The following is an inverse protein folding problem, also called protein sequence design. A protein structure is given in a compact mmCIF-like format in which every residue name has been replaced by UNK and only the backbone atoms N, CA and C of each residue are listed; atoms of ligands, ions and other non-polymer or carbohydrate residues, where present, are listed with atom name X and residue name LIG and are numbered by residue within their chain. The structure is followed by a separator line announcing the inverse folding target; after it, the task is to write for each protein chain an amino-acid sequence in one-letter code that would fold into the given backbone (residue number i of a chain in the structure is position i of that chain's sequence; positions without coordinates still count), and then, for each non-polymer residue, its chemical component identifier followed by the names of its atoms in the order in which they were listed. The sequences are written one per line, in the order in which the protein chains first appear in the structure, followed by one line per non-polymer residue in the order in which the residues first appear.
data_IF_944656093282
#
_entry.id   IF_944656093282
#
_cell.length_a   1.000
_cell.length_b   1.000
_cell.length_c   1.000
_cell.angle_alpha   90.00
_cell.angle_beta   90.00
_cell.angle_gamma   90.00
#
_symmetry.space_group_name_H-M   'P 1'
#
loop_
_entity.id
_entity.type
_entity.pdbx_description
1 polymer ?
#
# COMPACT_ATOMS: atom_id res chain seq x y z
N UNK A 1 -20.17 -57.60 12.72
CA UNK A 1 -19.68 -58.40 13.43
C UNK A 1 -17.98 -57.56 13.98
N UNK A 2 -17.54 -56.64 12.90
CA UNK A 2 -16.24 -55.68 13.37
C UNK A 2 -16.11 -54.81 14.37
N UNK A 3 -17.53 -54.43 14.94
CA UNK A 3 -17.34 -53.26 15.85
C UNK A 3 -17.91 -53.45 17.39
N UNK A 4 -18.19 -54.61 17.39
CA UNK A 4 -18.17 -55.26 18.59
C UNK A 4 -16.60 -55.66 19.94
N UNK A 5 -15.45 -55.96 18.77
CA UNK A 5 -14.48 -56.62 19.02
C UNK A 5 -13.41 -55.50 19.10
N UNK A 6 -13.63 -53.99 18.40
CA UNK A 6 -12.78 -52.75 18.97
C UNK A 6 -13.57 -52.42 19.96
N UNK A 7 -14.37 -52.27 20.64
CA UNK A 7 -15.06 -51.72 22.02
C UNK A 7 -14.36 -52.18 23.15
N UNK A 8 -14.34 -53.43 22.91
CA UNK A 8 -13.98 -54.45 23.57
C UNK A 8 -12.08 -53.96 24.39
N UNK A 9 -11.75 -53.76 23.12
CA UNK A 9 -10.36 -53.94 23.14
C UNK A 9 -10.07 -52.24 23.78
N UNK A 10 -10.70 -51.52 23.87
CA UNK A 10 -10.54 -50.20 24.18
C UNK A 10 -11.23 -50.12 25.74
N UNK A 11 -12.04 -51.08 25.96
CA UNK A 11 -12.27 -51.11 27.42
C UNK A 11 -11.35 -51.84 28.05
N UNK A 12 -10.64 -52.69 27.73
CA UNK A 12 -9.03 -53.71 28.07
C UNK A 12 -8.33 -52.48 28.43
N UNK A 13 -7.91 -51.77 27.83
CA UNK A 13 -6.69 -50.84 27.70
C UNK A 13 -7.05 -49.65 28.63
N UNK A 14 -8.23 -49.10 28.50
CA UNK A 14 -8.68 -48.26 29.51
C UNK A 14 -8.38 -48.91 31.43
N UNK A 15 -8.84 -49.95 31.73
CA UNK A 15 -8.57 -51.02 32.49
C UNK A 15 -7.20 -50.86 32.83
N UNK A 16 -6.48 -51.40 32.64
CA UNK A 16 -5.06 -51.78 32.42
C UNK A 16 -4.21 -50.71 32.67
N UNK A 17 -4.44 -49.35 32.02
CA UNK A 17 -4.03 -48.08 32.63
C UNK A 17 -4.76 -47.52 33.69
N UNK A 18 -5.74 -47.73 34.20
CA UNK A 18 -6.30 -47.17 35.56
C UNK A 18 -5.89 -48.17 36.64
N UNK A 19 -5.43 -49.49 36.70
CA UNK A 19 -4.84 -50.23 37.86
C UNK A 19 -2.93 -49.75 37.37
N UNK A 20 -2.60 -49.73 36.68
CA UNK A 20 -1.35 -49.38 36.72
C UNK A 20 -1.04 -47.52 37.74
N UNK A 21 -1.76 -46.78 37.69
CA UNK A 21 -2.02 -45.57 38.24
C UNK A 21 -2.47 -45.79 39.41
N UNK A 22 -2.97 -46.48 40.14
CA UNK A 22 -3.50 -47.25 41.40
C UNK A 22 -2.57 -47.98 42.13
N UNK A 23 -1.63 -48.72 41.34
CA UNK A 23 -0.36 -49.35 42.02
C UNK A 23 0.69 -48.02 42.55
N UNK A 24 0.90 -47.25 41.17
CA UNK A 24 2.08 -45.81 41.39
C UNK A 24 1.35 -44.83 42.62
N UNK A 25 0.45 -44.60 42.93
CA UNK A 25 -0.48 -44.15 44.05
C UNK A 25 -0.41 -45.08 45.59
N UNK A 26 0.14 -46.09 45.53
CA UNK A 26 -0.29 -47.20 46.65
C UNK A 26 1.58 -46.94 47.02
N UNK A 27 2.21 -46.80 46.47
CA UNK A 27 3.61 -47.08 47.01
C UNK A 27 4.45 -45.45 47.82
N UNK A 28 3.44 -44.98 47.82
CA UNK A 28 3.80 -43.71 48.45
C UNK A 28 3.27 -43.77 50.28
N UNK A 29 4.19 -44.52 50.98
CA UNK A 29 3.62 -45.10 52.01
C UNK A 29 5.19 -44.72 53.06
N UNK A 30 4.79 -43.56 54.03
CA UNK A 30 5.28 -43.40 55.19
C UNK A 30 6.90 -43.22 54.90
N UNK A 31 7.64 -41.59 55.65
CA UNK A 31 8.94 -41.75 55.83
C UNK A 31 8.49 -41.44 57.56
N UNK A 32 9.57 -41.36 58.74
CA UNK A 32 9.65 -41.15 59.54
C UNK A 32 9.35 -39.91 59.98
N UNK A 33 8.86 -39.30 60.93
CA UNK A 33 9.10 -38.54 61.97
C UNK A 33 10.25 -38.13 62.69
N UNK A 34 11.11 -36.84 62.01
CA UNK A 34 12.05 -36.68 63.16
C UNK A 34 11.73 -35.06 63.62
N UNK A 35 12.22 -35.12 64.82
CA UNK A 35 11.77 -33.13 65.79
C UNK A 35 12.07 -32.25 65.04
N UNK A 36 11.53 -31.48 65.49
CA UNK A 36 11.42 -29.35 64.75
C UNK A 36 13.03 -28.96 65.62
N UNK A 37 14.08 -29.15 64.16
CA UNK A 37 14.82 -27.73 64.90
C UNK A 37 14.47 -26.58 63.93
N UNK A 38 14.43 -25.36 64.49
CA UNK A 38 14.33 -24.22 63.86
C UNK A 38 14.99 -23.59 62.95
N UNK A 39 14.70 -23.54 62.05
CA UNK A 39 15.45 -22.90 60.87
C UNK A 39 15.33 -21.23 61.28
N UNK A 40 16.93 -20.85 61.11
CA UNK A 40 17.35 -19.13 60.87
C UNK A 40 16.86 -18.95 59.73
N UNK A 41 16.30 -17.56 59.76
CA UNK A 41 15.82 -16.93 58.50
C UNK A 41 16.94 -16.85 57.58
N UNK A 42 17.03 -17.70 56.39
CA UNK A 42 17.76 -16.79 55.39
C UNK A 42 17.18 -15.78 54.55
N UNK A 43 17.96 -14.98 54.34
CA UNK A 43 17.92 -13.76 53.53
C UNK A 43 17.04 -14.08 52.17
N UNK A 44 15.36 -13.96 52.13
CA UNK A 44 14.83 -13.84 51.23
C UNK A 44 15.38 -12.96 49.48
N UNK A 45 16.34 -13.45 48.60
CA UNK A 45 16.72 -12.63 47.52
C UNK A 45 15.21 -12.87 46.67
N UNK A 46 14.46 -11.65 46.45
CA UNK A 46 13.80 -11.56 45.64
C UNK A 46 14.17 -11.69 44.32
N UNK A 47 13.12 -12.34 43.34
CA UNK A 47 13.41 -12.58 42.21
C UNK A 47 13.71 -11.73 41.08
N UNK A 48 14.79 -11.91 40.99
CA UNK A 48 15.50 -10.85 39.86
C UNK A 48 14.29 -11.15 38.40
N UNK A 49 13.22 -10.32 38.13
CA UNK A 49 12.11 -10.09 37.32
C UNK A 49 12.63 -11.47 36.15
N UNK A 50 12.62 -11.99 35.95
CA UNK A 50 13.03 -12.47 34.08
C UNK A 50 13.08 -11.56 33.13
N UNK A 51 13.88 -11.52 31.99
CA UNK A 51 13.35 -10.43 31.05
C UNK A 51 12.16 -10.95 30.09
N UNK A 52 11.06 -9.89 30.29
CA UNK A 52 10.27 -10.34 29.56
C UNK A 52 10.59 -10.99 28.11
N UNK A 53 10.36 -11.98 27.82
CA UNK A 53 10.19 -12.06 25.79
C UNK A 53 10.02 -11.14 24.96
N UNK A 54 10.56 -10.57 24.16
CA UNK A 54 10.81 -9.28 22.93
C UNK A 54 9.35 -9.67 22.32
N UNK A 55 8.33 -8.95 22.23
CA UNK A 55 7.38 -9.19 21.34
C UNK A 55 7.48 -9.56 20.15
N UNK A 56 6.39 -10.57 19.63
CA UNK A 56 6.54 -11.41 18.31
C UNK A 56 6.34 -10.22 17.15
N UNK A 57 7.07 -10.48 16.04
CA UNK A 57 7.40 -9.99 15.13
C UNK A 57 6.09 -9.64 14.30
N UNK A 58 5.64 -7.95 14.01
CA UNK A 58 4.54 -7.74 13.87
C UNK A 58 4.45 -7.95 12.04
N UNK A 59 3.47 -8.71 11.60
CA UNK A 59 3.33 -9.22 9.98
C UNK A 59 2.43 -8.07 9.35
N UNK A 60 3.53 -6.87 8.83
CA UNK A 60 3.35 -6.09 7.90
C UNK A 60 3.05 -6.42 6.78
N UNK A 61 1.28 -6.62 5.80
CA UNK A 61 1.34 -6.54 4.50
C UNK A 61 1.21 -5.11 3.91
N UNK A 62 2.03 -5.35 2.83
CA UNK A 62 1.88 -3.90 2.05
C UNK A 62 1.43 -3.81 0.83
N UNK A 63 0.51 -3.78 0.20
CA UNK A 63 -0.34 -3.60 -1.19
C UNK A 63 0.39 -2.12 -1.58
N UNK A 64 0.54 -2.35 -3.48
CA UNK A 64 0.89 -1.72 -3.74
C UNK A 64 0.61 -1.55 -5.56
N UNK A 65 0.74 -1.89 -6.71
CA UNK A 65 -0.32 -1.77 -7.46
C UNK A 65 0.55 -2.93 -8.69
N UNK A 66 0.14 -2.59 -9.68
CA UNK A 66 1.11 -3.76 -10.90
C UNK A 66 2.47 -3.62 -11.33
N UNK A 67 2.52 -4.47 -11.59
CA UNK A 67 4.14 -4.45 -12.20
C UNK A 67 5.18 -3.75 -12.96
N UNK A 68 4.18 -3.05 -13.29
CA UNK A 68 4.87 -1.80 -14.64
C UNK A 68 4.47 -0.14 -14.08
N UNK A 69 4.38 -0.11 -12.90
CA UNK A 69 4.37 1.40 -11.92
C UNK A 69 5.62 1.61 -10.94
N UNK A 70 5.39 2.36 -10.53
CA UNK A 70 6.41 2.91 -9.25
C UNK A 70 6.15 2.09 -7.90
N UNK A 71 4.79 1.98 -7.61
CA UNK A 71 4.50 1.46 -6.19
C UNK A 71 5.12 0.00 -5.82
N UNK A 72 4.96 -1.05 -6.64
CA UNK A 72 5.82 -2.11 -6.47
C UNK A 72 7.32 -2.23 -6.51
N UNK A 73 7.60 -1.55 -7.08
CA UNK A 73 9.59 -1.47 -6.89
C UNK A 73 9.90 -0.94 -5.59
N UNK A 74 9.34 0.06 -5.31
CA UNK A 74 9.10 0.97 -3.72
C UNK A 74 8.82 -0.04 -2.72
N UNK A 75 8.20 -0.49 -2.91
CA UNK A 75 7.06 -1.06 -1.69
C UNK A 75 7.44 -2.75 -1.54
N UNK A 76 8.44 -3.24 -2.23
CA UNK A 76 9.11 -4.46 -2.33
C UNK A 76 10.51 -3.52 -1.58
N UNK A 77 11.47 -2.75 -1.85
CA UNK A 77 12.35 -2.26 -1.50
C UNK A 77 12.04 -1.85 0.07
N UNK A 78 10.94 -0.96 0.01
CA UNK A 78 10.18 -0.59 1.45
C UNK A 78 10.45 -1.93 2.39
N UNK A 79 9.52 -3.20 2.33
CA UNK A 79 9.37 -4.51 2.72
C UNK A 79 11.25 -5.12 2.99
N UNK A 80 12.02 -4.84 2.30
CA UNK A 80 12.71 -5.33 2.40
C UNK A 80 13.93 -4.77 3.48
N UNK A 81 13.66 -3.44 3.37
CA UNK A 81 14.07 -2.24 4.10
C UNK A 81 13.81 -2.62 5.81
N UNK A 82 12.79 -2.60 5.95
CA UNK A 82 11.82 -3.27 7.04
C UNK A 82 12.36 -4.40 7.59
N UNK A 83 12.58 -5.42 6.67
CA UNK A 83 12.93 -6.91 7.20
C UNK A 83 14.40 -6.78 7.51
N UNK A 84 14.77 -5.94 7.10
CA UNK A 84 16.62 -5.70 7.41
C UNK A 84 16.68 -4.89 8.63
N UNK A 85 16.01 -3.65 8.71
CA UNK A 85 16.33 -2.78 10.18
C UNK A 85 15.37 -2.42 11.49
N UNK A 86 14.25 -3.51 10.84
CA UNK A 86 13.66 -3.21 12.60
C UNK A 86 13.98 -4.18 13.38
N UNK A 87 15.26 -5.27 13.39
CA UNK A 87 15.11 -5.74 14.72
C UNK A 87 14.63 -6.57 15.23
N UNK A 88 13.59 -7.26 14.11
CA UNK A 88 12.81 -8.41 13.93
C UNK A 88 11.56 -8.23 14.80
N UNK A 89 11.33 -6.60 14.65
CA UNK A 89 9.94 -6.02 14.85
C UNK A 89 8.92 -6.19 14.19
N UNK A 90 9.45 -6.22 12.88
CA UNK A 90 8.69 -5.69 11.89
C UNK A 90 8.95 -7.47 10.78
N UNK A 91 7.81 -7.76 9.98
CA UNK A 91 7.72 -8.79 9.23
C UNK A 91 7.20 -8.72 8.07
N UNK A 92 8.11 -8.05 6.87
CA UNK A 92 7.35 -7.13 5.99
C UNK A 92 7.04 -7.62 4.83
N UNK A 93 5.63 -8.03 4.34
CA UNK A 93 5.08 -8.91 2.73
C UNK A 93 4.95 -7.55 1.38
N UNK A 94 5.34 -7.51 0.54
CA UNK A 94 4.86 -6.34 -0.11
C UNK A 94 4.27 -7.48 -1.56
N UNK A 95 3.04 -7.01 -2.24
CA UNK A 95 2.29 -7.65 -2.87
C UNK A 95 1.28 -6.73 -4.35
N UNK A 96 1.55 -7.46 -5.33
CA UNK A 96 0.72 -6.78 -6.60
C UNK A 96 -0.56 -6.13 -5.61
N UNK A 97 -1.28 -5.62 -6.66
CA UNK A 97 -2.68 -5.14 -5.88
C UNK A 97 -3.49 -4.70 -7.34
N UNK A 98 -4.94 -4.25 -7.13
CA UNK A 98 -5.60 -3.31 -7.93
C UNK A 98 -5.13 -2.03 -8.12
N UNK A 99 -4.29 -1.68 -7.44
CA UNK A 99 -4.02 -0.30 -6.74
C UNK A 99 -4.79 0.86 -5.96
N UNK A 100 -5.04 2.07 -6.33
CA UNK A 100 -5.43 2.79 -4.89
C UNK A 100 -6.60 2.56 -4.32
N UNK A 101 -7.92 1.96 -5.17
CA UNK A 101 -9.04 1.74 -4.97
C UNK A 101 -9.39 0.33 -4.11
N UNK A 102 -8.58 -0.42 -4.99
CA UNK A 102 -8.57 -1.95 -3.96
C UNK A 102 -7.85 -1.56 -2.85
N UNK A 103 -7.01 -0.81 -2.69
CA UNK A 103 -5.79 -0.85 -1.54
C UNK A 103 -6.95 0.16 -0.22
N UNK A 104 -7.25 0.60 -0.68
CA UNK A 104 -8.70 1.28 0.24
C UNK A 104 -9.24 0.23 0.97
N UNK A 105 -9.73 -0.73 -0.53
CA UNK A 105 -11.16 -1.97 0.03
C UNK A 105 -10.41 -2.71 1.13
N UNK A 106 -8.95 -3.04 0.59
CA UNK A 106 -8.09 -4.09 1.48
C UNK A 106 -7.46 -3.80 3.22
N UNK A 107 -7.89 -2.46 3.50
CA UNK A 107 -7.39 -1.67 4.24
C UNK A 107 -9.04 -1.88 5.43
N UNK A 108 -9.56 -1.82 4.59
CA UNK A 108 -11.36 -1.73 5.02
C UNK A 108 -11.39 -2.98 5.53
N UNK A 109 -10.91 -4.28 4.86
CA UNK A 109 -11.32 -5.34 4.90
C UNK A 109 -9.79 -6.49 6.03
N UNK A 110 -8.44 -5.71 6.52
CA UNK A 110 -7.80 -6.00 6.76
C UNK A 110 -7.01 -7.38 6.35
N UNK A 111 -7.20 -7.24 4.86
CA UNK A 111 -6.25 -7.90 4.07
C UNK A 111 -4.93 -7.15 3.84
N UNK A 112 -4.66 -6.07 4.21
CA UNK A 112 -3.79 -5.40 3.84
C UNK A 112 -3.16 -4.24 5.19
N UNK A 113 -1.92 -4.06 5.70
CA UNK A 113 -1.80 -3.21 6.54
C UNK A 113 -1.37 -2.30 6.32
N UNK A 114 -0.28 -1.83 5.01
CA UNK A 114 -0.28 -0.74 4.96
C UNK A 114 -0.30 -0.61 2.89
N UNK A 115 -0.37 0.46 2.49
CA UNK A 115 -0.76 0.63 1.11
C UNK A 115 0.07 1.58 0.20
N UNK A 116 0.12 1.58 -0.74
CA UNK A 116 0.28 3.21 -1.30
C UNK A 116 -0.94 3.23 -2.35
N UNK A 117 -1.28 4.79 -2.19
CA UNK A 117 -2.57 5.12 -2.63
C UNK A 117 -2.49 6.52 -3.05
N UNK A 118 -3.11 6.56 -3.76
CA UNK A 118 -3.20 8.38 -4.74
C UNK A 118 -3.75 9.02 -3.73
N UNK A 119 -3.48 10.61 -3.17
CA UNK A 119 -4.01 11.20 -2.09
C UNK A 119 -5.60 11.48 -2.35
N UNK A 120 -5.88 11.81 -3.24
CA UNK A 120 -7.48 12.07 -4.08
C UNK A 120 -8.38 10.53 -3.22
N UNK A 121 -8.03 9.22 -4.10
CA UNK A 121 -8.38 8.14 -3.60
C UNK A 121 -8.75 7.84 -1.62
N UNK A 122 -7.47 8.34 -1.02
CA UNK A 122 -7.31 8.45 0.11
C UNK A 122 -8.44 8.91 1.26
N UNK A 123 -8.67 10.28 0.32
CA UNK A 123 -9.93 11.30 0.68
C UNK A 123 -10.99 10.94 0.38
N UNK A 124 -11.38 10.28 -0.59
CA UNK A 124 -12.72 9.92 -0.79
C UNK A 124 -12.56 8.49 0.18
N UNK A 125 -12.00 7.57 0.02
CA UNK A 125 -12.13 6.45 0.92
C UNK A 125 -12.24 7.17 2.61
N UNK A 126 -11.50 8.13 2.75
CA UNK A 126 -11.88 8.59 3.80
C UNK A 126 -13.19 8.96 4.40
N UNK A 127 -13.53 10.17 3.41
CA UNK A 127 -14.51 10.93 3.48
C UNK A 127 -16.30 10.04 3.24
N UNK A 128 -15.87 8.53 2.58
CA UNK A 128 -17.30 7.85 1.78
C UNK A 128 -18.04 8.54 0.99
N UNK A 129 -17.25 9.30 -0.66
CA UNK A 129 -18.01 9.64 -1.04
C UNK A 129 -17.12 9.12 -2.47
N UNK A 130 -17.52 9.39 -3.83
CA UNK A 130 -17.64 8.59 -5.24
C UNK A 130 -17.97 7.25 -4.71
N UNK A 131 -16.89 6.65 -5.45
CA UNK A 131 -16.86 5.07 -5.79
C UNK A 131 -16.67 4.45 -3.67
N UNK A 132 -17.12 5.04 -3.00
CA UNK A 132 -17.09 5.09 -1.52
C UNK A 132 -17.97 5.03 -1.00
N UNK A 133 -19.05 6.05 -1.58
CA UNK A 133 -20.31 6.00 -1.06
C UNK A 133 -21.35 4.85 -0.32
N UNK A 134 -21.37 5.20 0.93
CA UNK A 134 -21.92 4.29 1.76
C UNK A 134 -21.05 2.76 1.85
N UNK A 135 -19.91 2.69 1.56
CA UNK A 135 -18.43 2.42 2.12
C UNK A 135 -17.43 3.08 2.30
N UNK A 136 -17.65 4.03 3.39
CA UNK A 136 -16.53 4.87 4.05
C UNK A 136 -15.76 3.97 4.54
N UNK A 137 -14.25 4.42 4.69
CA UNK A 137 -12.94 3.32 4.90
C UNK A 137 -12.75 4.02 6.60
N UNK A 138 -13.24 4.00 7.64
CA UNK A 138 -12.59 5.02 8.69
C UNK A 138 -12.04 4.44 9.24
N UNK A 139 -10.40 3.45 8.84
CA UNK A 139 -9.44 2.94 9.73
C UNK A 139 -7.93 2.85 8.71
N UNK A 140 -8.20 4.38 7.80
CA UNK A 140 -7.88 4.81 7.03
C UNK A 140 -6.73 5.59 7.83
N UNK A 141 -5.60 5.59 7.84
CA UNK A 141 -4.50 7.79 8.32
C UNK A 141 -3.47 7.09 7.34
N UNK A 142 -2.84 8.51 7.49
CA UNK A 142 -2.27 8.88 6.48
C UNK A 142 -1.10 8.42 7.22
N UNK A 143 -0.26 8.39 6.65
CA UNK A 143 2.01 7.87 6.78
C UNK A 143 2.87 9.56 6.26
N UNK A 144 3.03 8.97 4.87
CA UNK A 144 3.85 10.10 4.40
C UNK A 144 3.55 10.18 3.01
N UNK A 145 3.24 11.31 2.81
CA UNK A 145 3.60 11.74 1.01
C UNK A 145 4.87 11.24 0.30
N UNK A 146 4.47 10.40 -0.94
CA UNK A 146 6.11 10.47 -1.37
C UNK A 146 6.25 11.11 -2.38
N UNK A 147 5.58 11.66 -3.89
CA UNK A 147 6.04 11.80 -5.09
C UNK A 147 4.88 12.16 -5.76
N UNK A 148 4.77 13.17 -6.53
CA UNK A 148 3.80 13.26 -7.95
C UNK A 148 3.74 12.18 -8.75
N UNK A 149 2.50 11.59 -9.04
CA UNK A 149 1.27 10.92 -10.05
C UNK A 149 1.31 11.61 -11.21
N UNK A 150 1.86 11.42 -12.70
CA UNK A 150 1.47 12.53 -13.75
C UNK A 150 0.70 11.46 -14.53
N UNK A 151 -0.53 12.40 -14.63
CA UNK A 151 -1.49 11.52 -15.54
C UNK A 151 -0.95 11.62 -17.44
N UNK A 152 -0.72 10.78 -17.52
CA UNK A 152 0.13 10.54 -19.14
C UNK A 152 -1.29 9.73 -20.00
N UNK A 153 -1.55 10.82 -20.98
CA UNK A 153 -2.57 9.74 -21.88
C UNK A 153 -1.53 9.69 -23.00
N UNK A 154 -1.65 8.03 -22.80
CA UNK A 154 -0.11 8.05 -24.13
C UNK A 154 -0.77 7.61 -24.90
N UNK A 155 0.16 8.13 -26.55
CA UNK A 155 -0.34 7.13 -27.30
C UNK A 155 0.49 7.37 -28.64
N UNK A 156 0.79 6.24 -29.82
CA UNK A 156 1.89 5.78 -30.48
C UNK A 156 2.33 7.02 -31.36
N UNK A 157 3.30 7.68 -31.80
CA UNK A 157 3.50 9.16 -32.01
C UNK A 157 2.92 9.24 -33.62
N UNK A 158 2.64 7.43 -34.19
CA UNK A 158 2.13 7.60 -35.91
C UNK A 158 0.81 7.79 -35.51
N UNK A 159 -0.09 8.11 -34.10
CA UNK A 159 -1.59 7.49 -33.99
C UNK A 159 -2.33 8.98 -35.28
N UNK A 160 -1.96 9.99 -35.05
CA UNK A 160 -2.83 11.17 -35.58
C UNK A 160 -3.70 11.64 -34.60
N UNK A 161 -3.58 11.03 -33.08
CA UNK A 161 -3.98 11.74 -32.11
C UNK A 161 -2.99 12.74 -31.28
N UNK A 162 -3.72 13.89 -30.91
CA UNK A 162 -3.10 15.03 -30.81
C UNK A 162 -3.66 15.96 -29.95
N UNK A 163 -4.79 15.78 -29.64
CA UNK A 163 -5.85 16.36 -28.42
C UNK A 163 -6.58 15.37 -27.65
N UNK A 164 -7.57 15.59 -26.81
CA UNK A 164 -8.42 14.96 -25.95
C UNK A 164 -9.39 14.64 -26.62
N UNK A 165 -9.84 15.75 -27.72
CA UNK A 165 -11.15 15.28 -28.84
C UNK A 165 -10.71 14.29 -29.68
N UNK A 166 -9.60 14.31 -29.77
CA UNK A 166 -9.65 12.98 -31.12
C UNK A 166 -9.46 11.71 -30.46
N UNK A 167 -10.11 11.13 -28.96
CA UNK A 167 -10.39 10.32 -28.88
C UNK A 167 -11.87 9.68 -28.71
N UNK A 168 -12.56 11.07 -29.06
CA UNK A 168 -13.76 10.38 -29.45
C UNK A 168 -14.10 9.50 -30.85
N UNK A 169 -14.90 8.10 -30.32
CA UNK A 169 -14.62 6.76 -31.22
C UNK A 169 -13.68 6.10 -31.05
N UNK A 170 -12.65 6.49 -30.20
CA UNK A 170 -11.27 5.26 -29.66
C UNK A 170 -11.54 4.75 -28.71
N UNK A 171 -10.93 3.54 -28.76
CA UNK A 171 -11.18 2.46 -27.88
C UNK A 171 -9.86 2.96 -26.51
N UNK A 172 -9.91 3.03 -25.90
CA UNK A 172 -9.13 3.73 -24.72
C UNK A 172 -8.43 2.92 -23.43
N UNK A 173 -7.76 1.98 -22.93
CA UNK A 173 -7.04 1.86 -22.10
C UNK A 173 -7.28 3.00 -20.88
N UNK A 174 -8.19 2.94 -19.81
CA UNK A 174 -8.36 3.42 -18.61
C UNK A 174 -7.70 3.85 -17.49
N UNK A 175 -6.74 2.70 -17.34
CA UNK A 175 -6.44 1.96 -16.19
C UNK A 175 -7.06 0.51 -15.81
N UNK A 176 -6.25 -0.24 -14.53
CA UNK A 176 -6.67 -1.41 -14.67
C UNK A 176 -8.19 -1.31 -13.26
N UNK A 177 -9.15 -1.94 -13.39
CA UNK A 177 -10.31 -1.82 -12.65
C UNK A 177 -9.97 -1.99 -10.86
N UNK A 178 -10.45 -1.04 -10.46
CA UNK A 178 -10.24 -0.75 -9.42
C UNK A 178 -8.82 0.07 -8.81
N UNK A 179 -8.02 0.64 -10.02
CA UNK A 179 -7.62 1.61 -9.61
C UNK A 179 -7.63 3.07 -9.73
N UNK A 180 -7.07 3.91 -8.76
CA UNK A 180 -7.21 5.54 -9.40
C UNK A 180 -7.00 6.01 -11.15
N UNK A 181 -6.16 5.59 -11.42
CA UNK A 181 -6.10 5.78 -12.91
C UNK A 181 -7.25 5.76 -14.03
N UNK A 182 -8.09 5.09 -13.24
CA UNK A 182 -9.13 4.58 -13.98
C UNK A 182 -10.24 5.68 -13.28
N UNK A 183 -10.08 5.91 -11.88
CA UNK A 183 -10.79 7.11 -11.43
C UNK A 183 -10.51 8.15 -12.05
N UNK A 184 -9.89 8.48 -12.02
CA UNK A 184 -8.94 9.75 -12.55
C UNK A 184 -9.45 10.00 -14.07
N UNK A 185 -9.26 9.00 -15.31
CA UNK A 185 -9.70 8.84 -16.32
C UNK A 185 -11.06 9.24 -16.88
N UNK A 186 -12.00 8.52 -15.87
CA UNK A 186 -13.26 8.49 -15.94
C UNK A 186 -13.87 9.94 -15.71
N UNK A 187 -13.00 10.37 -14.42
CA UNK A 187 -13.29 12.21 -13.93
C UNK A 187 -13.12 13.10 -15.38
N UNK A 188 -11.60 12.73 -15.74
CA UNK A 188 -11.06 14.10 -16.78
C UNK A 188 -11.99 13.60 -17.96
N UNK A 189 -12.77 12.75 -18.60
CA UNK A 189 -13.05 12.50 -19.50
C UNK A 189 -14.13 12.61 -19.46
N UNK A 190 -15.22 12.64 -18.10
CA UNK A 190 -16.46 13.25 -18.72
C UNK A 190 -16.59 14.26 -18.39
N UNK A 191 -15.29 15.03 -17.30
CA UNK A 191 -15.75 16.72 -17.51
C UNK A 191 -15.28 17.31 -18.75
N UNK A 192 -14.30 16.60 -19.44
CA UNK A 192 -14.35 16.72 -21.07
C UNK A 192 -15.16 16.46 -22.13
N UNK A 193 -16.74 15.81 -21.59
CA UNK A 193 -17.71 15.86 -22.74
C UNK A 193 -16.97 14.34 -23.17
N UNK A 194 -16.23 13.66 -22.85
CA UNK A 194 -15.87 12.13 -23.98
C UNK A 194 -16.20 11.08 -23.38
N UNK A 195 -16.41 10.65 -22.26
CA UNK A 195 -16.41 9.85 -21.54
C UNK A 195 -17.55 8.43 -22.57
N UNK A 196 -18.38 8.78 -22.76
CA UNK A 196 -19.50 7.90 -23.30
C UNK A 196 -19.70 8.03 -24.79
N UNK A 197 -18.28 8.85 -25.24
CA UNK A 197 -17.97 8.71 -26.51
C UNK A 197 -16.72 7.76 -26.85
N UNK A 198 -15.91 7.51 -25.76
CA UNK A 198 -15.16 6.08 -25.88
C UNK A 198 -15.67 4.96 -25.89
N UNK A 199 -14.63 3.99 -26.06
CA UNK A 199 -14.71 2.73 -25.62
C UNK A 199 -14.06 1.82 -24.06
N UNK A 200 -13.87 2.57 -23.72
CA UNK A 200 -13.18 2.15 -21.96
C UNK A 200 -12.84 0.79 -21.79
N UNK A 201 -11.65 0.12 -21.85
CA UNK A 201 -10.58 -0.94 -21.45
C UNK A 201 -9.71 -0.68 -20.33
N UNK A 202 -10.20 -1.90 -18.98
CA UNK A 202 -9.59 -2.02 -17.79
C UNK A 202 -8.44 -2.71 -18.00
N UNK A 203 -7.42 -2.44 -18.33
CA UNK A 203 -6.04 -2.99 -18.47
C UNK A 203 -5.16 -2.18 -17.45
N UNK A 204 -4.47 -2.97 -17.17
CA UNK A 204 -3.07 -2.96 -16.08
C UNK A 204 -1.99 -1.84 -17.18
N UNK A 205 -0.67 -1.68 -16.77
CA UNK A 205 -0.29 -0.47 -16.90
C UNK A 205 0.52 -1.32 -17.89
N UNK A 206 1.42 -2.92 -17.92
CA UNK A 206 1.90 -3.45 -18.85
C UNK A 206 0.77 -4.06 -19.92
N UNK A 207 -0.32 -4.52 -19.81
CA UNK A 207 -1.39 -4.71 -21.19
C UNK A 207 -1.60 -3.49 -21.54
N UNK A 208 -2.08 -2.18 -21.40
CA UNK A 208 -2.17 -0.95 -21.95
C UNK A 208 -1.20 -0.84 -22.62
N UNK A 209 0.44 -0.95 -22.28
CA UNK A 209 1.15 -0.82 -23.28
C UNK A 209 1.34 -1.72 -24.51
N UNK A 210 1.55 -3.00 -24.20
CA UNK A 210 1.24 -4.14 -25.00
C UNK A 210 0.29 -3.83 -26.15
N UNK A 211 -1.45 -3.28 -25.42
CA UNK A 211 -2.49 -3.32 -26.46
C UNK A 211 -2.12 -1.99 -27.04
N UNK A 212 -1.54 -0.65 -27.03
CA UNK A 212 -0.81 0.08 -27.84
C UNK A 212 -0.17 -0.11 -28.51
N UNK A 213 0.86 -1.07 -28.30
CA UNK A 213 1.74 -1.38 -29.52
C UNK A 213 1.33 -2.13 -30.44
N UNK A 214 0.16 -3.53 -30.09
CA UNK A 214 -0.79 -3.79 -31.09
C UNK A 214 -1.70 -3.17 -31.65
N UNK A 215 -1.92 -2.03 -31.38
CA UNK A 215 -2.91 -1.07 -32.14
C UNK A 215 -4.18 -1.79 -31.31
N UNK A 216 -4.34 -2.58 -30.50
CA UNK A 216 -5.66 -2.68 -30.37
C UNK A 216 -6.44 -1.79 -29.13
N UNK A 217 -5.51 -0.89 -28.43
CA UNK A 217 -6.25 0.15 -27.69
C UNK A 217 -5.41 1.69 -28.43
N UNK A 218 -6.43 2.79 -28.81
CA UNK A 218 -5.48 4.01 -29.59
C UNK A 218 -4.44 4.90 -28.55
N UNK A 219 -5.51 4.69 -27.38
CA UNK A 219 -4.69 5.57 -26.10
C UNK A 219 -4.73 4.84 -24.57
N UNK A 220 -3.79 5.28 -23.70
CA UNK A 220 -4.18 4.60 -22.43
C UNK A 220 -3.59 5.92 -21.59
N UNK A 221 -4.38 5.56 -20.81
CA UNK A 221 -4.18 6.44 -19.17
C UNK A 221 -3.24 5.48 -18.49
N UNK A 222 -2.28 6.53 -18.11
CA UNK A 222 -1.39 5.86 -17.16
C UNK A 222 -0.84 7.22 -16.06
N UNK A 223 -1.13 7.01 -14.26
CA UNK A 223 -1.40 8.04 -13.63
C UNK A 223 0.24 7.00 -12.72
N UNK A 224 1.12 7.73 -12.73
CA UNK A 224 2.56 7.22 -12.22
C UNK A 224 3.54 8.32 -12.41
N UNK A 225 4.33 7.89 -11.18
CA UNK A 225 5.48 8.82 -11.58
C UNK A 225 6.56 8.53 -13.12
N UNK A 226 7.41 9.99 -13.49
CA UNK A 226 7.36 9.24 -14.89
C UNK A 226 9.22 9.65 -14.24
N UNK A 227 9.84 9.10 -15.02
CA UNK A 227 9.52 7.71 -16.28
C UNK A 227 8.91 6.83 -15.98
N UNK A 228 7.67 5.91 -16.33
CA UNK A 228 6.82 4.88 -16.04
C UNK A 228 7.45 3.67 -16.98
N UNK A 229 8.07 2.37 -16.21
CA UNK A 229 8.26 1.78 -16.97
C UNK A 229 7.75 1.05 -18.09
N UNK A 230 6.84 1.05 -17.71
CA UNK A 230 5.80 -0.10 -19.25
C UNK A 230 5.66 1.36 -20.20
N UNK A 231 6.02 2.46 -19.94
CA UNK A 231 5.69 3.50 -21.20
C UNK A 231 7.10 3.44 -21.75
N UNK A 232 8.09 3.72 -20.95
CA UNK A 232 9.73 3.50 -20.99
C UNK A 232 10.15 2.12 -22.40
N UNK A 233 9.16 0.62 -21.92
CA UNK A 233 9.33 -0.04 -22.74
C UNK A 233 8.65 -0.37 -23.59
N UNK A 234 7.59 0.14 -24.00
CA UNK A 234 6.40 0.48 -25.19
C UNK A 234 7.50 1.30 -25.54
N UNK A 235 7.88 2.55 -25.51
CA UNK A 235 8.81 3.41 -26.31
C UNK A 235 10.03 3.17 -26.77
N UNK A 236 10.95 1.97 -26.14
CA UNK A 236 11.90 1.52 -26.67
C UNK A 236 11.78 0.76 -28.38
N UNK A 237 10.82 0.73 -28.55
CA UNK A 237 10.19 -0.23 -29.34
C UNK A 237 8.96 0.30 -30.41
N UNK A 238 8.44 1.17 -30.15
CA UNK A 238 7.40 1.73 -30.54
C UNK A 238 7.17 3.27 -29.60
N UNK A 239 7.89 4.50 -30.70
CA UNK A 239 7.96 5.43 -30.48
C UNK A 239 6.34 6.31 -30.06
N UNK A 240 6.22 7.23 -28.90
CA UNK A 240 5.40 7.56 -28.09
C UNK A 240 4.79 8.87 -28.18
N UNK A 241 3.49 9.08 -28.23
CA UNK A 241 3.59 10.77 -27.65
C UNK A 241 2.53 10.61 -26.27
N UNK A 242 3.01 11.82 -25.65
CA UNK A 242 1.54 11.93 -24.81
C UNK A 242 0.52 13.40 -25.16
N UNK A 243 -0.62 13.13 -24.74
CA UNK A 243 -1.62 14.09 -24.97
C UNK A 243 -2.24 15.21 -23.86
N UNK A 244 -1.60 16.13 -24.05
CA UNK A 244 -2.11 17.61 -22.92
C UNK A 244 -3.80 17.59 -22.61
N UNK A 245 -3.57 17.91 -21.83
CA UNK A 245 -4.58 18.25 -20.73
C UNK A 245 -4.22 19.72 -20.66
N UNK A 246 -5.38 20.38 -20.86
CA UNK A 246 -5.50 22.15 -21.40
C UNK A 246 -6.13 22.90 -19.84
N UNK A 247 -5.55 23.55 -19.53
CA UNK A 247 -5.70 24.54 -18.89
C UNK A 247 -7.01 24.82 -18.09
N UNK A 248 -8.03 25.46 -19.35
CA UNK A 248 -9.60 25.44 -18.87
C UNK A 248 -10.16 24.19 -18.71
N UNK A 249 -9.20 22.92 -18.97
CA UNK A 249 -10.09 21.59 -18.44
C UNK A 249 -9.71 21.85 -16.44
N UNK A 250 -8.63 21.40 -16.55
CA UNK A 250 -8.46 21.92 -15.36
C UNK A 250 -9.29 22.84 -14.49
N UNK A 251 -9.48 24.44 -14.87
CA UNK A 251 -10.02 25.32 -14.12
C UNK A 251 -11.48 24.28 -14.12
N UNK A 252 -12.16 23.66 -15.06
CA UNK A 252 -13.47 22.81 -14.78
C UNK A 252 -13.56 22.07 -13.94
N UNK A 253 -12.34 21.01 -13.50
CA UNK A 253 -12.14 20.10 -12.79
C UNK A 253 -12.55 20.66 -11.80
N UNK A 254 -11.53 21.68 -10.71
CA UNK A 254 -11.39 22.42 -9.80
C UNK A 254 -12.72 22.84 -9.24
N UNK A 255 -13.62 23.66 -10.26
CA UNK A 255 -14.80 24.54 -10.22
C UNK A 255 -16.03 23.01 -10.20
N UNK A 256 -15.77 21.54 -10.17
CA UNK A 256 -16.51 20.68 -10.52
C UNK A 256 -16.21 20.15 -8.51
N UNK A 257 -15.08 20.80 -8.24
CA UNK A 257 -14.61 20.23 -6.24
C UNK A 257 -13.54 18.75 -6.48
N UNK A 258 -12.95 18.73 -7.82
CA UNK A 258 -11.42 18.10 -7.98
C UNK A 258 -10.03 18.82 -7.62
N UNK A 259 -10.13 19.21 -6.70
CA UNK A 259 -8.96 19.98 -6.25
C UNK A 259 -7.49 19.32 -5.93
N UNK A 260 -7.86 18.28 -6.18
CA UNK A 260 -6.36 17.36 -5.80
C UNK A 260 -5.62 17.51 -7.35
N UNK A 261 -5.92 17.54 -8.15
CA UNK A 261 -5.23 18.02 -9.89
C UNK A 261 -4.41 19.02 -9.64
N UNK A 262 -3.15 18.77 -9.75
CA UNK A 262 -1.90 19.42 -9.98
C UNK A 262 -1.41 20.27 -11.62
N UNK A 263 -1.67 21.20 -12.06
CA UNK A 263 -1.14 21.41 -12.81
C UNK A 263 0.49 21.18 -13.17
N UNK A 264 1.39 20.42 -14.10
CA UNK A 264 2.52 19.92 -14.53
C UNK A 264 3.02 19.70 -15.95
N UNK A 265 4.40 19.69 -16.27
CA UNK A 265 4.45 19.71 -16.91
C UNK A 265 5.82 18.48 -17.68
N UNK A 266 5.03 17.61 -18.52
CA UNK A 266 6.54 16.80 -18.88
C UNK A 266 7.51 16.99 -20.06
N UNK A 267 8.78 17.22 -19.48
CA UNK A 267 9.53 17.44 -20.25
C UNK A 267 9.55 16.43 -21.89
N UNK A 268 9.92 17.62 -22.52
CA UNK A 268 10.08 16.83 -23.98
C UNK A 268 11.07 15.18 -24.19
N UNK A 269 11.40 14.47 -24.69
CA UNK A 269 12.66 13.42 -24.26
C UNK A 269 12.45 12.81 -23.30
N UNK A 270 10.99 13.02 -22.50
CA UNK A 270 10.66 11.48 -21.56
C UNK A 270 11.01 10.58 -22.37
N UNK A 271 10.10 10.37 -22.99
CA UNK A 271 9.48 9.05 -23.99
C UNK A 271 10.57 9.42 -25.47
N UNK A 272 10.65 8.18 -26.11
CA UNK A 272 11.03 8.09 -27.27
C UNK A 272 9.86 8.09 -28.07
N UNK A 273 9.95 9.62 -28.90
CA UNK A 273 9.00 10.29 -29.65
C UNK A 273 8.60 11.68 -29.25
N UNK A 274 8.34 11.83 -28.51
CA UNK A 274 8.38 13.07 -27.49
C UNK A 274 9.35 14.15 -28.26
N UNK A 275 8.63 15.01 -29.01
CA UNK A 275 9.39 16.13 -29.54
C UNK A 275 8.91 17.65 -28.66
N UNK A 276 8.25 17.62 -27.88
CA UNK A 276 7.29 18.72 -27.24
C UNK A 276 7.47 18.34 -26.14
N UNK A 277 7.30 19.73 -24.97
CA UNK A 277 7.00 19.50 -23.49
C UNK A 277 5.36 19.51 -24.03
N UNK A 278 4.71 18.60 -22.71
CA UNK A 278 3.63 18.60 -22.59
C UNK A 278 2.72 18.77 -21.46
N UNK A 279 1.85 19.50 -21.01
CA UNK A 279 1.28 20.32 -19.88
C UNK A 279 0.29 18.78 -20.23
N UNK A 280 0.55 18.46 -18.54
CA UNK A 280 -0.62 17.87 -17.91
C UNK A 280 -0.90 18.08 -16.87
N UNK A 281 -1.40 17.04 -15.56
CA UNK A 281 -1.77 17.24 -14.12
C UNK A 281 -1.43 15.80 -13.64
N UNK A 282 -1.22 16.22 -12.38
CA UNK A 282 -0.92 15.01 -11.34
C UNK A 282 -1.54 15.36 -10.36
N UNK A 283 -1.41 14.01 -9.50
CA UNK A 283 -2.18 13.70 -8.44
C UNK A 283 -0.66 13.12 -7.12
N UNK A 284 -1.12 13.23 -6.11
CA UNK A 284 -0.02 12.89 -5.15
C UNK A 284 -0.20 10.89 -4.97
N UNK A 285 1.21 10.30 -5.27
CA UNK A 285 1.19 8.94 -4.15
C UNK A 285 1.60 9.29 -2.56
N UNK A 286 1.02 8.42 -1.81
CA UNK A 286 1.31 8.53 -0.29
C UNK A 286 1.11 6.65 0.27
N UNK A 287 1.60 6.89 1.37
CA UNK A 287 1.44 6.00 2.13
C UNK A 287 0.55 5.91 3.18
N UNK A 288 -0.46 5.09 3.66
CA UNK A 288 -1.45 4.89 3.85
C UNK A 288 -1.92 3.58 5.06
N UNK A 289 -2.10 3.51 6.30
CA UNK A 289 -1.94 2.32 7.15
C UNK A 289 -3.34 2.33 8.00
N UNK A 290 -3.91 1.15 8.17
CA UNK A 290 -4.96 0.67 9.06
C UNK A 290 -4.63 1.49 10.30
N UNK A 291 -5.65 1.50 10.55
CA UNK A 291 -5.25 2.68 12.14
C UNK A 291 -5.02 1.91 13.48
N UNK A 292 -5.67 0.23 13.50
CA UNK A 292 -4.92 -0.58 15.00
C UNK A 292 -3.35 -0.96 14.40
N UNK A 293 -3.02 -0.88 13.25
CA UNK A 293 -1.42 -1.03 13.37
C UNK A 293 -0.67 -0.40 14.48
N UNK A 294 0.00 -1.33 15.21
CA UNK A 294 0.67 -0.39 16.32
C UNK A 294 1.90 0.76 15.96
N UNK A 295 1.52 2.03 16.94
CA UNK A 295 2.12 2.88 16.69
C UNK A 295 3.63 2.92 16.88
N UNK A 296 4.79 1.72 17.49
CA UNK A 296 5.90 1.89 17.27
C UNK A 296 6.29 0.86 15.97
N UNK A 297 5.60 0.25 15.50
CA UNK A 297 5.37 -0.39 13.99
C UNK A 297 5.04 1.12 12.58
N UNK A 298 4.35 2.09 12.84
CA UNK A 298 4.08 2.92 12.13
C UNK A 298 5.36 3.91 12.31
N UNK A 299 5.69 4.16 13.54
CA UNK A 299 7.19 4.65 13.98
C UNK A 299 8.37 4.31 12.82
N UNK A 300 8.50 3.10 13.56
CA UNK A 300 9.46 2.58 12.95
C UNK A 300 9.77 2.08 11.08
N UNK A 301 8.46 1.93 10.38
CA UNK A 301 8.23 2.36 9.04
C UNK A 301 8.93 3.79 8.57
N UNK A 302 8.74 4.40 9.18
CA UNK A 302 9.24 5.80 8.81
C UNK A 302 10.22 5.87 9.40
N UNK A 303 11.13 5.75 10.51
CA UNK A 303 12.26 6.21 10.65
C UNK A 303 13.01 4.96 9.97
N UNK A 304 13.14 4.04 9.39
CA UNK A 304 13.59 3.17 8.51
C UNK A 304 13.72 3.65 7.22
N UNK A 305 12.79 4.17 6.52
CA UNK A 305 12.62 4.83 5.16
C UNK A 305 12.91 6.37 5.19
N UNK A 306 13.22 7.34 5.68
CA UNK A 306 13.63 8.20 6.13
C UNK A 306 15.58 7.98 6.37
N UNK A 307 15.57 6.87 7.26
CA UNK A 307 17.02 7.09 7.76
C UNK A 307 17.67 6.08 6.49
N UNK A 308 17.25 5.36 5.89
CA UNK A 308 17.67 4.81 5.20
C UNK A 308 17.32 5.07 3.48
N UNK A 309 16.50 5.94 3.17
CA UNK A 309 15.85 6.77 2.21
C UNK A 309 17.15 6.60 0.90
N UNK A 310 18.18 6.25 0.56
CA UNK A 310 19.37 6.22 -0.28
C UNK A 310 19.12 5.08 -1.05
N UNK A 311 18.38 3.85 -0.27
CA UNK A 311 18.03 2.17 -0.58
C UNK A 311 16.91 2.20 -1.54
N UNK A 312 16.00 3.70 -1.11
CA UNK A 312 15.00 3.37 -1.81
C UNK A 312 15.18 4.16 -3.61
N UNK A 313 15.84 5.53 -3.30
CA UNK A 313 16.29 6.03 -4.60
C UNK A 313 17.18 5.22 -5.30
N UNK A 314 18.01 4.18 -4.91
CA UNK A 314 18.53 3.47 -5.66
C UNK A 314 17.50 2.32 -6.20
N UNK A 315 16.48 1.92 -5.79
CA UNK A 315 15.36 1.07 -6.29
C UNK A 315 14.61 1.77 -7.34
N UNK A 316 14.35 2.92 -6.93
CA UNK A 316 14.01 3.72 -8.36
C UNK A 316 13.72 5.22 -7.95
N UNK A 317 13.98 5.95 -9.06
CA UNK A 317 14.84 7.08 -9.08
C UNK A 317 13.43 7.89 -9.01
N UNK A 318 12.00 7.91 -8.70
CA UNK A 318 10.85 8.58 -8.05
C UNK A 318 11.30 8.49 -6.95
N UNK A 319 11.89 7.84 -6.16
CA UNK A 319 12.37 8.29 -4.25
C UNK A 319 13.40 9.32 -4.08
N UNK A 320 13.35 10.00 -5.49
CA UNK A 320 14.78 11.26 -5.00
C UNK A 320 13.68 12.37 -4.68
N UNK A 321 12.09 12.27 -5.32
CA UNK A 321 11.38 13.25 -4.52
C UNK A 321 10.78 13.32 -3.29
N UNK A 322 11.16 12.02 -2.48
CA UNK A 322 10.51 11.74 -1.39
C UNK A 322 11.83 12.32 -0.28
N UNK A 323 11.06 12.98 0.70
CA UNK A 323 11.51 14.16 1.70
C UNK A 323 11.11 14.11 3.35
N UNK A 324 11.13 13.99 4.04
CA UNK A 324 10.79 14.50 5.16
C UNK A 324 10.11 15.99 4.94
N UNK A 325 10.94 16.71 4.88
CA UNK A 325 10.11 18.10 4.62
C UNK A 325 9.03 17.96 3.91
N UNK A 326 8.90 17.19 2.74
CA UNK A 326 7.69 17.51 1.97
C UNK A 326 6.52 15.96 2.43
N UNK A 327 6.91 15.16 3.20
CA UNK A 327 6.20 14.27 3.50
C UNK A 327 4.55 14.39 3.99
N UNK A 328 4.28 15.41 4.43
CA UNK A 328 2.69 16.08 4.61
C UNK A 328 2.50 17.37 4.08
N UNK A 329 2.90 17.47 2.78
CA UNK A 329 2.46 18.17 1.81
C UNK A 329 1.50 17.99 0.96
N UNK A 330 0.28 18.12 0.93
CA UNK A 330 -0.93 17.59 0.25
C UNK A 330 -1.53 16.23 0.97
N UNK A 331 -1.01 16.04 2.22
CA UNK A 331 -2.11 14.87 3.10
C UNK A 331 -3.37 15.11 3.16
N UNK A 332 -4.08 14.24 2.53
CA UNK A 332 -5.39 14.86 2.84
C UNK A 332 -6.88 14.05 4.11
N UNK A 333 -5.81 13.25 4.68
CA UNK A 333 -6.14 12.25 6.15
C UNK A 333 -5.77 12.61 7.49
N UNK A 334 -6.29 12.38 8.19
CA UNK A 334 -5.67 12.47 9.79
C UNK A 334 -4.61 11.59 9.74
N UNK A 335 -3.29 11.87 9.77
CA UNK A 335 -2.48 10.88 10.37
C UNK A 335 -2.46 9.43 10.88
N UNK A 336 -1.81 8.46 11.23
CA UNK A 336 -1.45 7.73 11.81
C UNK A 336 -0.86 7.99 13.65
N UNK A 337 -1.36 7.47 14.93
CA UNK A 337 -0.31 8.25 15.91
C UNK A 337 0.98 7.99 15.80
N UNK A 338 1.53 6.46 15.63
CA UNK A 338 2.85 6.97 15.27
C UNK A 338 3.55 7.33 14.14
N UNK A 339 2.84 7.84 13.12
CA UNK A 339 3.19 9.01 12.33
C UNK A 339 3.08 10.10 12.83
N UNK A 340 2.51 10.61 13.68
CA UNK A 340 2.35 11.62 14.60
C UNK A 340 3.13 11.75 15.40
N UNK A 341 3.56 10.68 16.51
CA UNK A 341 4.78 10.78 17.28
C UNK A 341 6.12 11.10 16.43
N UNK A 342 6.44 10.45 15.05
CA UNK A 342 7.95 10.27 14.26
C UNK A 342 8.22 11.75 13.85
N UNK A 343 6.69 11.97 13.21
CA UNK A 343 6.91 13.75 13.19
C UNK A 343 7.47 15.01 14.13
N UNK A 344 6.80 14.55 15.11
CA UNK A 344 7.22 15.63 16.15
C UNK A 344 8.62 15.38 16.72
N UNK A 345 8.74 14.04 16.76
CA UNK A 345 10.21 13.86 17.45
C UNK A 345 11.50 14.29 16.32
N UNK A 346 10.82 14.09 15.41
CA UNK A 346 11.86 14.77 13.85
C UNK A 346 11.93 16.62 13.97
N UNK A 347 10.80 17.23 14.82
CA UNK A 347 10.48 18.66 14.99
C UNK A 347 9.21 19.17 13.59
N UNK A 348 8.97 18.32 12.98
CA UNK A 348 8.05 18.44 11.70
C UNK A 348 7.05 18.79 12.83
N UNK A 349 6.07 20.35 12.07
CA UNK A 349 4.97 21.03 12.37
C UNK A 349 3.93 20.10 11.38
N UNK A 350 3.28 19.86 12.49
CA UNK A 350 2.47 18.96 11.84
C UNK A 350 0.70 19.56 11.89
N UNK A 351 0.00 20.04 10.94
CA UNK A 351 -1.08 20.63 10.46
C UNK A 351 -2.89 20.16 11.71
N UNK A 352 -3.35 20.97 12.35
CA UNK A 352 -4.60 20.45 12.52
C UNK A 352 -4.92 19.63 12.50
N UNK A 353 -5.39 19.80 11.06
CA UNK A 353 -6.11 19.00 10.68
C UNK A 353 -5.85 17.61 10.40
N UNK A 354 -4.56 17.35 10.10
CA UNK A 354 -4.11 16.20 9.93
C UNK A 354 -3.46 15.14 11.43
N UNK A 355 -4.31 16.00 12.87
CA UNK A 355 -4.26 15.41 14.06
C UNK A 355 -5.54 14.40 13.88
N UNK A 356 -5.25 13.12 14.47
CA UNK A 356 -5.78 11.84 14.78
C UNK A 356 -6.84 12.02 15.27
#
# INVERSE_FOLDING_TARGET
MASRNVAIAVAVVVLVILAAIALLLAQRGAAPATSPTTPTPSPVTSPTPSPTPPPAPYELKIFTGGTGGVYYPLGTKLADMLNKYSAGRIKATASTSGASVANARALAAGDASLVFIQNDIAFYAYKGIYMFEGSRVEVIRGVAVLYPEIIQIVVRADSGIRSLKDLEGKIVAVGAAGSGTAVEAEIILRVAGLWDKITPQYLDFRQAAESLKLGTVHAAFIVAGIPTAAVQELAATTPVNLVSIPQDLHSKLVAQGYRFFIPVNVPKGTYSGMTEDVQTLAVLAMLAVRADVPEDVVYKVLDIMFTYIGELRAAHARAEAISLEKALEGMPIPLHPGAVKYYKDKGITIPPELQP
#
